data_IF_814468539810
#
_entry.id   IF_814468539810
#
_cell.length_a   1.000
_cell.length_b   1.000
_cell.length_c   1.000
_cell.angle_alpha   90.00
_cell.angle_beta   90.00
_cell.angle_gamma   90.00
#
_symmetry.space_group_name_H-M   'P 1'
#
loop_
_entity.id
_entity.type
_entity.pdbx_description
1 polymer ?
#
# COMPACT_ATOMS: atom_id res chain seq x y z
N UNK A 1 4.67 -8.88 -39.91
CA UNK A 1 4.61 -7.68 -38.92
C UNK A 1 3.41 -7.59 -38.46
N UNK A 2 2.42 -7.95 -37.13
CA UNK A 2 1.52 -7.46 -36.69
C UNK A 2 1.57 -5.75 -36.62
N UNK A 3 1.12 -5.16 -36.24
CA UNK A 3 0.64 -3.92 -36.34
C UNK A 3 0.98 -3.81 -34.77
N UNK A 4 1.88 -3.36 -34.15
CA UNK A 4 1.83 -3.09 -32.68
C UNK A 4 1.20 -1.95 -32.66
N UNK A 5 0.13 -1.85 -31.77
CA UNK A 5 -0.86 -0.79 -31.37
C UNK A 5 0.07 0.63 -30.69
N UNK A 6 0.13 1.73 -31.35
CA UNK A 6 0.79 2.93 -31.29
C UNK A 6 -0.24 4.11 -30.87
N UNK A 7 0.03 4.68 -29.57
CA UNK A 7 -0.25 5.78 -28.79
C UNK A 7 0.42 7.17 -29.16
N UNK A 8 0.12 8.20 -30.47
CA UNK A 8 1.09 9.28 -30.43
C UNK A 8 0.28 10.74 -29.67
N UNK A 9 -0.94 10.43 -29.37
CA UNK A 9 -1.27 11.82 -29.21
C UNK A 9 -2.07 11.79 -27.72
N UNK A 10 -1.53 12.61 -27.11
CA UNK A 10 -1.95 12.63 -25.35
C UNK A 10 -3.99 12.63 -25.27
N UNK A 11 -4.37 13.08 -26.25
CA UNK A 11 -6.14 13.25 -26.38
C UNK A 11 -6.56 11.73 -26.37
N UNK A 12 -5.87 10.88 -26.63
CA UNK A 12 -6.16 9.29 -26.67
C UNK A 12 -7.44 8.71 -26.07
N UNK A 13 -8.44 8.65 -25.86
CA UNK A 13 -9.07 7.93 -24.69
C UNK A 13 -8.56 7.08 -23.61
N UNK A 14 -8.00 6.00 -23.98
CA UNK A 14 -7.30 5.16 -23.13
C UNK A 14 -6.28 6.02 -22.08
N UNK A 15 -5.31 7.38 -22.62
CA UNK A 15 -4.67 8.27 -21.88
C UNK A 15 -5.21 8.66 -21.21
N UNK A 16 -6.56 9.83 -21.16
CA UNK A 16 -7.48 10.49 -20.75
C UNK A 16 -7.82 9.39 -19.88
N UNK A 17 -8.29 8.20 -19.84
CA UNK A 17 -8.85 7.28 -18.39
C UNK A 17 -7.46 6.82 -17.33
N UNK A 18 -6.39 6.88 -17.94
CA UNK A 18 -5.32 6.71 -17.21
C UNK A 18 -4.80 7.67 -16.52
N UNK A 19 -4.66 8.83 -16.78
CA UNK A 19 -4.67 10.03 -16.05
C UNK A 19 -5.78 10.43 -15.08
N UNK A 20 -7.38 9.97 -15.59
CA UNK A 20 -8.07 10.39 -14.28
C UNK A 20 -7.74 9.45 -13.28
N UNK A 21 -7.07 7.94 -13.39
CA UNK A 21 -6.88 7.10 -12.71
C UNK A 21 -6.01 7.45 -11.58
N UNK A 22 -4.54 8.22 -12.66
CA UNK A 22 -3.43 8.66 -11.61
C UNK A 22 -4.15 9.97 -10.60
N UNK A 23 -5.12 10.85 -10.67
CA UNK A 23 -5.33 12.22 -10.48
C UNK A 23 -6.38 12.05 -9.04
N UNK A 24 -7.07 11.51 -9.89
CA UNK A 24 -8.77 11.27 -9.18
C UNK A 24 -8.89 10.07 -8.28
N UNK A 25 -9.24 9.86 -6.66
CA UNK A 25 -9.17 9.06 -5.88
C UNK A 25 -10.50 8.21 -6.25
N UNK A 26 -11.95 9.18 -7.00
CA UNK A 26 -13.00 9.02 -7.10
C UNK A 26 -13.11 8.33 -8.04
N UNK A 27 -12.27 8.27 -9.03
CA UNK A 27 -12.17 7.68 -10.35
C UNK A 27 -11.84 6.14 -10.09
N UNK A 28 -10.74 6.24 -9.34
CA UNK A 28 -10.39 4.45 -8.73
C UNK A 28 -11.24 4.16 -8.29
N UNK A 29 -11.96 4.15 -7.21
CA UNK A 29 -13.07 3.53 -6.83
C UNK A 29 -14.39 3.20 -7.81
N UNK A 30 -14.72 4.67 -8.65
CA UNK A 30 -15.72 4.04 -9.46
C UNK A 30 -15.36 3.06 -10.60
N UNK A 31 -14.05 2.75 -10.54
CA UNK A 31 -13.87 1.72 -11.78
C UNK A 31 -13.27 0.52 -11.31
N UNK A 32 -12.81 0.66 -9.93
CA UNK A 32 -12.37 -0.31 -9.51
C UNK A 32 -10.67 -0.85 -10.16
N UNK A 33 -9.95 0.38 -10.62
CA UNK A 33 -8.64 0.40 -11.05
C UNK A 33 -7.67 1.57 -10.44
N UNK A 34 -6.51 1.17 -11.10
CA UNK A 34 -5.62 2.05 -10.78
C UNK A 34 -4.44 1.73 -12.01
N UNK A 35 -3.30 2.26 -11.96
CA UNK A 35 -1.83 2.21 -12.57
C UNK A 35 -1.06 2.54 -11.85
N UNK A 36 -0.15 1.62 -12.25
CA UNK A 36 1.33 1.40 -11.25
C UNK A 36 2.14 1.91 -12.76
N UNK A 37 2.85 3.27 -12.01
CA UNK A 37 3.95 3.73 -12.90
C UNK A 37 5.47 3.24 -12.46
N UNK A 38 6.28 2.88 -13.39
CA UNK A 38 6.92 2.25 -13.18
C UNK A 38 7.89 0.72 -13.63
N UNK A 39 8.63 -0.01 -13.75
CA UNK A 39 9.16 -1.13 -14.49
C UNK A 39 9.15 -1.96 -13.29
N UNK A 40 9.15 -1.71 -12.35
CA UNK A 40 9.54 -2.84 -10.93
C UNK A 40 8.46 -2.70 -10.31
N UNK A 41 7.41 -1.85 -10.20
CA UNK A 41 6.21 -1.93 -9.58
C UNK A 41 4.97 -3.04 -10.94
N UNK A 42 5.60 -2.99 -11.92
CA UNK A 42 4.53 -3.85 -12.87
C UNK A 42 5.29 -5.74 -13.03
N UNK A 43 6.92 -5.23 -13.19
CA UNK A 43 7.36 -6.97 -12.61
C UNK A 43 6.99 -7.61 -11.29
N UNK A 44 6.36 -6.58 -10.18
CA UNK A 44 6.35 -7.27 -8.78
C UNK A 44 4.77 -8.15 -9.17
N UNK A 45 4.32 -7.14 -9.75
CA UNK A 45 2.47 -7.24 -9.91
C UNK A 45 2.42 -8.63 -10.66
N UNK A 46 3.67 -8.65 -11.91
CA UNK A 46 3.34 -10.18 -12.71
C UNK A 46 3.88 -11.13 -12.03
N UNK A 47 5.07 -11.29 -11.07
CA UNK A 47 4.94 -11.79 -10.05
C UNK A 47 4.58 -12.57 -9.60
N UNK A 48 3.93 -11.65 -8.54
CA UNK A 48 2.40 -12.12 -7.86
C UNK A 48 1.29 -12.38 -8.06
N UNK A 49 1.62 -13.11 -9.63
CA UNK A 49 0.55 -13.73 -10.56
C UNK A 49 -0.45 -13.17 -11.13
N UNK A 50 -0.86 -11.87 -11.08
CA UNK A 50 -2.00 -11.10 -11.75
C UNK A 50 -1.52 -10.82 -12.78
N UNK A 51 -2.52 -10.45 -13.74
CA UNK A 51 -2.53 -10.24 -15.10
C UNK A 51 -3.08 -8.66 -15.25
N UNK A 52 -2.07 -7.68 -15.58
CA UNK A 52 -2.97 -6.05 -16.61
C UNK A 52 -3.98 -6.49 -17.18
N UNK A 53 -5.08 -5.70 -17.56
CA UNK A 53 -5.46 -4.81 -18.12
C UNK A 53 -5.02 -4.40 -19.40
N UNK A 54 -3.90 -3.55 -19.33
CA UNK A 54 -3.14 -3.07 -20.57
C UNK A 54 -1.65 -2.74 -19.66
N UNK A 55 -0.71 -2.75 -20.61
CA UNK A 55 0.90 -2.14 -20.26
C UNK A 55 1.13 -1.08 -21.20
N UNK A 56 1.90 0.52 -20.79
CA UNK A 56 1.17 1.00 -21.77
C UNK A 56 3.20 1.39 -21.78
N UNK A 57 3.91 1.18 -23.24
CA UNK A 57 5.60 1.72 -23.37
C UNK A 57 6.02 2.42 -23.54
N UNK A 58 6.79 3.61 -23.18
CA UNK A 58 7.37 4.86 -23.69
C UNK A 58 8.34 3.90 -25.23
N UNK A 59 7.84 4.49 -26.51
CA UNK A 59 8.70 4.11 -27.33
C UNK A 59 10.00 4.39 -27.30
N UNK A 60 10.62 5.14 -26.91
CA UNK A 60 12.05 5.71 -26.55
C UNK A 60 12.85 4.13 -25.54
N UNK A 61 11.98 3.53 -24.87
CA UNK A 61 13.03 2.79 -24.58
C UNK A 61 12.87 1.13 -24.98
N UNK A 62 12.24 1.12 -26.41
CA UNK A 62 12.39 -0.32 -27.05
C UNK A 62 12.98 -1.17 -27.34
N UNK A 63 14.50 -0.80 -26.80
CA UNK A 63 15.82 -1.60 -26.77
C UNK A 63 16.11 -1.85 -25.51
N UNK A 64 15.14 -1.07 -24.88
CA UNK A 64 15.95 -1.31 -22.90
C UNK A 64 15.98 -2.57 -22.32
N UNK A 65 16.67 -3.04 -21.24
CA UNK A 65 16.62 -4.35 -21.42
C UNK A 65 15.76 -4.60 -19.83
N UNK A 66 14.79 -3.99 -19.39
CA UNK A 66 14.38 -4.16 -18.37
C UNK A 66 13.30 -4.31 -19.12
N UNK A 67 12.97 -3.54 -20.27
CA UNK A 67 11.42 -3.48 -21.25
C UNK A 67 11.51 -4.61 -21.59
N UNK A 68 12.35 -5.38 -21.88
CA UNK A 68 12.50 -6.10 -22.86
C UNK A 68 11.88 -7.44 -22.00
N UNK A 69 12.09 -7.59 -20.67
CA UNK A 69 12.38 -8.78 -19.96
C UNK A 69 11.30 -8.74 -19.47
N UNK A 70 10.38 -7.29 -18.91
CA UNK A 70 8.86 -6.99 -18.93
C UNK A 70 8.07 -8.06 -20.21
N UNK A 71 8.56 -7.16 -21.37
CA UNK A 71 7.24 -7.90 -22.30
C UNK A 71 7.58 -9.49 -22.68
N UNK A 72 8.58 -9.94 -22.33
CA UNK A 72 8.55 -11.40 -22.10
C UNK A 72 7.46 -12.53 -21.55
N UNK A 73 7.40 -11.56 -20.41
CA UNK A 73 6.11 -11.97 -19.36
C UNK A 73 4.64 -11.78 -19.88
N UNK A 74 4.68 -11.20 -21.07
CA UNK A 74 2.96 -10.10 -21.10
C UNK A 74 2.89 -10.88 -22.57
N UNK A 75 1.64 -11.23 -23.10
CA UNK A 75 1.10 -11.28 -24.06
C UNK A 75 0.42 -10.34 -25.35
N UNK A 76 1.03 -10.28 -26.24
CA UNK A 76 1.37 -8.95 -27.56
C UNK A 76 0.16 -8.00 -27.50
N UNK A 77 -1.09 -8.66 -27.20
CA UNK A 77 -2.16 -7.95 -27.21
C UNK A 77 -2.49 -6.81 -25.85
N UNK A 78 -1.79 -7.28 -24.88
CA UNK A 78 -1.59 -6.58 -23.90
C UNK A 78 -0.63 -5.27 -23.85
N UNK A 79 0.16 -4.73 -24.55
CA UNK A 79 1.20 -4.28 -25.02
C UNK A 79 0.52 -2.96 -25.74
N UNK A 80 0.95 -1.71 -25.35
CA UNK A 80 0.60 -0.87 -26.22
C UNK A 80 1.93 0.09 -25.84
N UNK A 81 2.27 0.50 -27.31
CA UNK A 81 3.28 1.89 -27.47
C UNK A 81 3.31 3.69 -26.96
N UNK A 82 3.46 3.79 -26.52
CA UNK A 82 2.87 5.36 -26.61
C UNK A 82 4.58 6.37 -26.82
N UNK A 83 4.28 7.25 -27.48
CA UNK A 83 4.85 8.30 -27.70
C UNK A 83 5.15 9.50 -26.34
N UNK A 84 6.56 9.37 -26.54
CA UNK A 84 7.06 9.99 -24.86
C UNK A 84 6.47 11.41 -24.69
N UNK A 85 6.15 12.13 -25.66
CA UNK A 85 5.30 13.42 -25.18
C UNK A 85 3.67 13.41 -24.69
N UNK A 86 3.16 12.02 -24.95
CA UNK A 86 1.69 11.56 -24.93
C UNK A 86 2.02 11.13 -23.52
N UNK A 87 3.14 10.71 -22.73
CA UNK A 87 3.12 10.05 -22.00
C UNK A 87 3.52 10.40 -21.12
N UNK A 88 4.54 11.94 -21.24
CA UNK A 88 4.91 13.14 -20.39
C UNK A 88 3.51 14.17 -19.97
N UNK A 89 2.75 13.58 -20.27
CA UNK A 89 1.56 14.84 -20.27
C UNK A 89 1.05 14.34 -18.83
N UNK A 90 0.78 12.66 -19.31
CA UNK A 90 -0.21 12.14 -18.15
C UNK A 90 0.51 11.25 -16.96
N UNK A 91 1.78 11.11 -17.04
CA UNK A 91 2.84 11.06 -15.45
C UNK A 91 2.58 11.71 -14.53
N UNK A 92 2.38 11.04 -13.28
CA UNK A 92 2.71 11.37 -11.93
C UNK A 92 4.36 12.05 -11.68
N UNK A 93 5.38 11.07 -12.37
CA UNK A 93 6.69 11.43 -12.25
C UNK A 93 7.38 12.24 -12.94
N UNK A 94 9.01 12.80 -11.80
CA UNK A 94 9.78 13.89 -12.66
C UNK A 94 9.85 13.08 -14.21
N UNK A 95 10.32 11.91 -14.55
CA UNK A 95 10.77 11.11 -15.52
C UNK A 95 9.72 10.76 -16.10
N UNK A 96 9.37 11.27 -17.28
CA UNK A 96 7.99 11.45 -17.86
C UNK A 96 8.28 10.17 -19.69
N UNK A 97 8.94 9.33 -19.21
CA UNK A 97 8.91 8.34 -20.22
C UNK A 97 8.80 6.52 -19.26
N UNK A 98 8.51 6.69 -18.83
CA UNK A 98 8.33 4.75 -17.56
C UNK A 98 7.34 4.59 -17.86
N UNK A 99 7.38 2.86 -17.49
CA UNK A 99 6.11 2.23 -18.01
C UNK A 99 4.85 2.61 -17.24
N UNK A 100 3.07 2.54 -17.69
CA UNK A 100 2.04 2.34 -16.99
C UNK A 100 1.63 1.03 -17.32
N UNK A 101 1.23 0.64 -16.05
CA UNK A 101 0.69 -0.84 -16.19
C UNK A 101 -1.13 -0.57 -15.65
N UNK A 102 -2.16 -0.57 -16.86
CA UNK A 102 -3.19 -0.57 -16.22
C UNK A 102 -4.00 -1.69 -15.45
N UNK A 103 -4.34 -1.52 -13.94
CA UNK A 103 -4.73 -2.82 -13.28
C UNK A 103 -6.14 -2.17 -12.64
N UNK A 104 -6.99 -3.69 -12.46
CA UNK A 104 -7.49 -3.90 -11.74
C UNK A 104 -6.75 -3.76 -10.73
N UNK A 105 -7.68 -3.05 -9.44
CA UNK A 105 -8.14 -2.76 -7.99
C UNK A 105 -8.75 -4.57 -7.32
N UNK A 106 -7.65 -5.42 -6.68
CA UNK A 106 -8.20 -6.73 -6.00
C UNK A 106 -9.50 -6.59 -5.18
N UNK A 107 -10.33 -7.62 -5.45
CA UNK A 107 -12.11 -7.23 -4.66
C UNK A 107 -11.33 -7.42 -2.93
N UNK A 108 -11.76 -6.46 -2.54
CA UNK A 108 -11.64 -6.69 -1.18
C UNK A 108 -12.35 -7.67 -0.45
N UNK A 109 -11.90 -8.44 0.40
CA UNK A 109 -12.65 -10.17 0.79
C UNK A 109 -13.36 -9.45 2.51
N UNK A 110 -13.60 -10.56 2.72
CA UNK A 110 -14.35 -10.33 3.98
C UNK A 110 -13.30 -9.87 5.13
N UNK A 111 -14.00 -9.02 6.16
CA UNK A 111 -13.36 -8.35 7.14
C UNK A 111 -12.40 -9.29 7.93
N UNK A 112 -11.25 -9.53 8.52
CA UNK A 112 -10.46 -10.46 9.34
C UNK A 112 -11.15 -10.49 10.49
N UNK A 113 -11.69 -11.48 11.29
CA UNK A 113 -12.05 -11.51 12.58
C UNK A 113 -10.26 -12.04 13.68
N UNK A 114 -9.87 -12.37 13.11
CA UNK A 114 -8.65 -13.14 13.98
C UNK A 114 -7.25 -12.78 12.56
N UNK A 115 -6.09 -13.46 13.48
CA UNK A 115 -4.66 -13.26 13.11
C UNK A 115 -4.57 -11.97 13.25
N UNK A 116 -3.03 -11.81 12.96
CA UNK A 116 -2.45 -10.58 13.12
C UNK A 116 -2.40 -9.89 11.50
N UNK A 117 -3.12 -8.40 11.87
CA UNK A 117 -3.06 -7.52 11.37
C UNK A 117 -2.99 -5.99 11.88
N UNK A 118 -2.40 -5.13 10.98
CA UNK A 118 -2.17 -3.86 10.95
C UNK A 118 -3.57 -2.87 11.01
N UNK A 119 -3.58 -2.18 11.54
CA UNK A 119 -4.67 -1.44 11.74
C UNK A 119 -4.15 0.38 11.44
N UNK A 120 -4.35 0.55 10.63
CA UNK A 120 -4.30 2.40 10.41
C UNK A 120 -5.67 3.31 10.33
N UNK A 121 -5.13 4.27 11.40
CA UNK A 121 -6.41 5.27 12.07
C UNK A 121 -5.90 6.40 11.56
N UNK A 122 -6.23 6.70 10.23
CA UNK A 122 -6.54 8.44 9.92
C UNK A 122 -5.27 9.09 9.39
N UNK A 123 -4.41 7.73 8.88
CA UNK A 123 -2.85 7.98 8.47
C UNK A 123 -2.95 9.01 6.98
N UNK A 124 -2.09 9.46 6.94
CA UNK A 124 -2.54 10.62 5.84
C UNK A 124 -1.51 10.87 4.90
N UNK A 125 -0.56 10.27 5.47
CA UNK A 125 1.00 10.55 4.34
C UNK A 125 1.23 9.74 3.48
N UNK A 126 1.36 9.33 2.20
CA UNK A 126 1.40 8.18 1.39
C UNK A 126 3.03 6.99 1.49
N UNK A 127 3.92 8.09 2.05
CA UNK A 127 4.87 7.63 2.45
C UNK A 127 5.00 6.40 3.66
N UNK A 128 4.56 6.99 4.49
CA UNK A 128 4.15 6.47 5.80
C UNK A 128 3.61 5.38 5.83
N UNK A 129 2.52 5.76 5.09
CA UNK A 129 1.43 4.17 4.94
C UNK A 129 1.83 3.23 3.83
N UNK A 130 2.87 3.22 2.81
CA UNK A 130 3.72 2.10 2.05
C UNK A 130 4.62 2.07 2.67
N UNK A 131 5.67 2.41 3.77
CA UNK A 131 6.99 2.34 4.65
C UNK A 131 6.36 0.68 5.43
N UNK A 132 4.79 1.24 6.22
CA UNK A 132 4.33 0.43 6.61
C UNK A 132 3.09 -1.13 6.25
N UNK A 133 2.96 -0.79 4.70
CA UNK A 133 2.85 -1.96 3.95
C UNK A 133 4.24 -2.70 3.59
N UNK A 134 4.97 -2.54 3.57
CA UNK A 134 6.53 -2.80 3.45
C UNK A 134 7.11 -3.71 4.86
N UNK A 135 7.02 -3.26 5.86
CA UNK A 135 7.33 -3.52 7.44
C UNK A 135 6.22 -4.89 7.95
N UNK A 136 4.97 -4.53 7.21
CA UNK A 136 4.13 -5.97 7.39
C UNK A 136 4.33 -7.07 6.45
N UNK A 137 4.64 -6.87 5.40
CA UNK A 137 4.90 -7.78 4.10
C UNK A 137 5.67 -8.48 4.90
N UNK A 138 7.28 -8.10 5.43
CA UNK A 138 8.57 -8.35 5.60
C UNK A 138 8.66 -8.97 6.81
N UNK A 139 7.60 -8.62 7.67
CA UNK A 139 7.34 -9.12 9.12
C UNK A 139 6.12 -10.77 9.19
N UNK A 140 5.90 -10.78 8.11
CA UNK A 140 4.96 -12.02 7.81
C UNK A 140 3.37 -11.71 8.28
N UNK A 141 3.31 -9.92 8.47
CA UNK A 141 1.74 -10.21 8.64
C UNK A 141 1.08 -9.54 7.43
N UNK A 142 -0.26 -10.19 7.40
CA UNK A 142 -0.67 -9.87 5.81
C UNK A 142 -1.77 -8.92 6.00
N UNK A 143 -2.67 -8.88 6.56
CA UNK A 143 -3.81 -8.30 7.16
C UNK A 143 -3.89 -6.66 7.48
N UNK A 144 -4.03 -5.75 6.37
CA UNK A 144 -4.19 -4.84 6.89
C UNK A 144 -5.20 -3.97 6.60
N UNK A 145 -5.85 -3.58 7.51
CA UNK A 145 -7.34 -2.84 7.79
C UNK A 145 -7.30 -1.43 8.22
N UNK A 146 -7.36 -0.21 7.23
CA UNK A 146 -7.55 1.33 7.14
C UNK A 146 -8.90 1.71 7.28
N UNK A 147 -8.82 2.62 8.24
CA UNK A 147 -9.99 3.21 8.38
C UNK A 147 -10.77 4.05 7.01
N UNK A 148 -11.62 5.06 7.35
CA UNK A 148 -12.41 5.72 6.48
C UNK A 148 -11.11 6.90 6.03
N UNK A 149 -10.92 7.49 6.57
CA UNK A 149 -10.02 8.73 6.42
C UNK A 149 -8.51 8.62 6.64
N UNK A 150 -8.08 7.57 5.89
CA UNK A 150 -6.82 7.44 5.25
C UNK A 150 -6.55 7.56 4.09
N UNK A 151 -5.83 7.99 3.87
CA UNK A 151 -5.10 8.52 2.57
C UNK A 151 -5.91 7.17 1.96
N UNK A 152 -5.65 7.34 0.37
CA UNK A 152 -6.24 6.31 -0.95
C UNK A 152 -5.08 5.33 -1.26
N UNK A 153 -5.10 4.06 -0.91
CA UNK A 153 -4.02 3.10 -0.53
C UNK A 153 -3.72 2.64 -1.71
N UNK A 154 -4.85 2.96 -2.92
CA UNK A 154 -4.39 2.81 -4.19
C UNK A 154 -3.58 3.51 -5.20
N UNK A 155 -3.55 5.01 -4.11
CA UNK A 155 -3.55 5.97 -5.54
C UNK A 155 -1.59 6.23 -5.53
N UNK A 156 -1.26 6.55 -6.90
CA UNK A 156 0.18 5.91 -7.33
C UNK A 156 1.36 6.21 -5.92
N UNK A 157 0.96 7.13 -5.20
CA UNK A 157 2.45 7.82 -4.36
C UNK A 157 2.34 6.78 -3.11
N UNK A 158 1.19 6.15 -2.93
CA UNK A 158 1.17 5.11 -1.82
C UNK A 158 1.80 3.37 -2.43
N UNK A 159 1.20 3.40 -4.11
CA UNK A 159 1.61 2.16 -4.34
C UNK A 159 3.45 2.57 -5.25
N UNK A 160 4.03 3.68 -4.94
CA UNK A 160 5.42 3.76 -5.15
C UNK A 160 6.13 3.47 -4.03
N UNK A 161 5.26 3.72 -2.79
CA UNK A 161 5.87 4.08 -1.53
C UNK A 161 6.14 2.28 -1.16
N UNK A 162 5.12 2.02 -1.30
CA UNK A 162 4.78 0.32 -0.81
C UNK A 162 5.48 -1.00 -1.79
N UNK A 163 6.07 -0.04 -2.88
CA UNK A 163 7.16 -0.74 -3.50
C UNK A 163 6.39 -2.25 -4.04
N UNK A 164 4.93 -2.78 -4.36
CA UNK A 164 4.22 -3.89 -4.46
C UNK A 164 4.28 -4.42 -3.37
N UNK A 165 4.82 -4.13 -2.10
CA UNK A 165 3.69 -4.64 -1.44
C UNK A 165 2.05 -4.77 -0.97
N UNK A 166 1.38 -3.73 -1.41
CA UNK A 166 0.26 -3.98 -1.89
C UNK A 166 -0.35 -5.58 -2.26
N UNK A 167 0.48 -6.13 -3.26
CA UNK A 167 0.29 -7.13 -3.78
C UNK A 167 0.42 -8.66 -2.73
N UNK A 168 1.01 -8.41 -1.63
CA UNK A 168 1.81 -9.37 -0.91
C UNK A 168 0.81 -9.72 0.40
N UNK A 169 -0.20 -8.39 0.13
CA UNK A 169 -1.58 -8.27 1.20
C UNK A 169 -2.76 -8.38 1.45
N UNK A 170 -3.35 -8.97 2.38
CA UNK A 170 -4.92 -8.59 2.07
C UNK A 170 -5.29 -7.28 2.79
N UNK A 171 -5.83 -6.35 1.66
CA UNK A 171 -6.01 -5.02 2.49
C UNK A 171 -7.44 -4.86 2.53
N UNK A 172 -7.74 -4.09 3.51
CA UNK A 172 -9.35 -3.52 3.66
C UNK A 172 -9.32 -2.13 3.96
N UNK A 173 -9.74 -1.63 2.71
CA UNK A 173 -9.87 0.05 2.76
C UNK A 173 -11.01 0.33 3.12
N UNK A 174 -11.08 1.65 4.09
CA UNK A 174 -12.80 2.51 4.09
C UNK A 174 -13.62 1.45 5.58
N UNK A 175 -12.74 0.93 6.25
CA UNK A 175 -13.54 0.24 7.29
C UNK A 175 -13.70 1.58 8.37
N UNK A 176 -15.08 1.13 8.78
CA UNK A 176 -15.24 1.89 10.01
C UNK A 176 -14.73 0.95 11.59
N UNK A 177 -13.49 1.26 11.79
CA UNK A 177 -12.49 0.42 12.69
C UNK A 177 -13.68 0.52 13.93
N UNK A 178 -14.13 1.24 14.39
CA UNK A 178 -15.24 1.13 15.63
C UNK A 178 -16.07 0.01 15.76
N UNK A 179 -16.59 -0.39 14.77
CA UNK A 179 -17.34 -1.19 14.63
C UNK A 179 -16.41 -2.53 14.23
N UNK A 180 -15.34 -2.59 13.40
CA UNK A 180 -14.57 -3.86 13.34
C UNK A 180 -13.96 -4.31 14.24
N UNK A 181 -13.58 -3.16 15.34
CA UNK A 181 -12.77 -3.39 16.78
C UNK A 181 -13.92 -4.52 17.84
N UNK A 182 -15.27 -3.84 17.52
CA UNK A 182 -16.08 -5.25 18.22
C UNK A 182 -16.21 -6.21 17.86
N UNK A 183 -15.51 -6.91 16.76
CA UNK A 183 -15.73 -8.29 15.93
C UNK A 183 -14.49 -9.36 16.07
N UNK A 184 -13.56 -8.65 15.94
CA UNK A 184 -12.43 -8.68 16.34
C UNK A 184 -11.95 -9.81 17.62
N UNK A 185 -11.40 -10.78 17.59
CA UNK A 185 -10.98 -11.79 18.91
C UNK A 185 -10.16 -11.99 18.91
N UNK A 186 -9.26 -11.77 18.95
CA UNK A 186 -7.73 -11.61 19.34
C UNK A 186 -7.21 -10.21 20.01
N UNK A 187 -6.44 -9.77 20.77
CA UNK A 187 -5.87 -8.95 21.31
C UNK A 187 -5.50 -7.75 20.63
N UNK A 188 -5.90 -6.58 20.86
CA UNK A 188 -6.07 -5.25 19.45
C UNK A 188 -4.52 -4.09 20.81
N UNK A 189 -3.62 -4.05 20.42
CA UNK A 189 -2.82 -2.98 20.66
C UNK A 189 -2.67 -2.16 20.07
N UNK A 190 -2.63 -0.91 21.04
CA UNK A 190 -2.58 0.93 20.12
C UNK A 190 -1.38 1.29 20.67
N UNK A 191 -0.39 2.00 19.81
CA UNK A 191 1.06 2.82 19.80
C UNK A 191 0.42 4.22 20.23
N UNK A 192 0.55 4.10 21.94
CA UNK A 192 0.01 5.68 22.40
C UNK A 192 0.89 5.87 23.41
N UNK A 193 1.88 7.08 23.55
CA UNK A 193 2.22 7.57 24.76
C UNK A 193 1.75 8.04 26.10
N UNK A 194 0.63 8.49 25.75
CA UNK A 194 -0.46 8.34 27.05
C UNK A 194 -2.08 7.66 26.78
N UNK A 195 -1.78 6.24 26.38
CA UNK A 195 -2.99 5.22 26.59
C UNK A 195 -3.29 4.81 27.70
N UNK A 196 -4.31 3.69 27.47
CA UNK A 196 -4.96 3.21 28.66
C UNK A 196 -3.91 2.01 29.33
N UNK A 197 -3.23 1.79 30.21
CA UNK A 197 -2.58 0.98 30.98
C UNK A 197 -0.94 0.62 29.49
N UNK A 198 -0.66 1.84 29.48
CA UNK A 198 1.22 1.66 29.31
C UNK A 198 1.70 0.05 29.43
N UNK A 199 2.21 -0.35 28.15
CA UNK A 199 3.00 -1.56 28.65
C UNK A 199 3.97 -0.71 27.33
N UNK A 200 5.08 -0.84 28.39
CA UNK A 200 6.63 -1.05 27.48
C UNK A 200 6.85 -2.52 26.18
N UNK A 201 6.84 -2.35 24.77
CA UNK A 201 6.92 -2.71 23.80
C UNK A 201 7.52 -4.07 23.99
N UNK A 202 8.95 -4.29 24.76
CA UNK A 202 9.30 -5.17 25.12
C UNK A 202 9.56 -6.17 26.53
N UNK A 203 8.21 -5.71 27.26
CA UNK A 203 8.00 -6.63 28.33
C UNK A 203 6.07 -7.40 27.94
N UNK A 204 5.78 -7.03 26.79
CA UNK A 204 4.52 -7.93 25.83
C UNK A 204 4.93 -8.93 25.71
N UNK A 205 4.23 -10.31 25.54
CA UNK A 205 3.99 -11.57 25.38
C UNK A 205 3.61 -11.29 23.66
N UNK A 206 4.51 -11.47 22.76
CA UNK A 206 3.57 -11.29 21.24
C UNK A 206 3.63 -12.32 20.43
N UNK A 207 3.43 -13.59 21.57
CA UNK A 207 3.43 -15.10 20.78
C UNK A 207 2.04 -15.36 20.01
N UNK A 208 1.38 -15.07 20.83
CA UNK A 208 -0.06 -15.14 20.31
C UNK A 208 -0.80 -13.94 19.09
N UNK A 209 -1.43 -14.41 18.17
CA UNK A 209 -1.76 -13.30 17.34
C UNK A 209 -2.16 -11.99 17.54
N UNK A 210 -1.96 -10.85 17.50
CA UNK A 210 -2.73 -9.53 17.62
C UNK A 210 -2.43 -8.51 16.33
N UNK A 211 -4.10 -7.83 16.90
CA UNK A 211 -3.85 -5.90 16.15
C UNK A 211 -2.90 -5.43 16.57
N UNK A 212 -2.29 -4.54 15.72
CA UNK A 212 -1.63 -3.23 15.93
C UNK A 212 -2.51 -1.85 15.44
N UNK A 213 -2.53 -1.00 16.42
CA UNK A 213 -3.31 -0.11 15.83
C UNK A 213 -2.58 1.31 16.05
N UNK A 214 -1.82 1.58 14.45
CA UNK A 214 -1.08 3.23 14.57
C UNK A 214 -2.06 4.08 13.99
N UNK A 215 -2.11 5.34 14.60
CA UNK A 215 -2.35 6.65 14.33
C UNK A 215 -1.81 7.75 13.77
N UNK A 216 -3.04 8.54 13.65
CA UNK A 216 -2.19 9.93 13.06
C UNK A 216 -0.98 10.47 12.73
N UNK A 217 -0.12 10.79 12.13
CA UNK A 217 1.45 11.66 12.05
C UNK A 217 1.56 13.14 13.60
N UNK A 218 0.68 13.43 13.47
CA UNK A 218 0.11 14.25 14.28
C UNK A 218 -0.49 14.33 15.60
N UNK A 219 -1.61 13.56 15.84
CA UNK A 219 -2.87 13.28 16.79
C UNK A 219 -2.70 11.57 17.37
N UNK A 220 -1.92 11.26 16.99
CA UNK A 220 -2.08 9.71 17.24
C UNK A 220 -3.14 8.58 17.06
N UNK A 221 -3.33 7.89 17.62
CA UNK A 221 -4.45 7.03 17.50
C UNK A 221 -5.71 7.44 18.16
N UNK A 222 -7.01 7.62 17.67
CA UNK A 222 -7.73 8.05 18.38
C UNK A 222 -8.70 7.96 19.67
N UNK A 223 -9.33 8.48 19.89
CA UNK A 223 -9.56 8.48 21.95
C UNK A 223 -10.84 7.26 21.63
N UNK A 224 -11.56 7.20 20.82
CA UNK A 224 -12.66 6.44 20.56
C UNK A 224 -11.29 4.59 20.11
N UNK A 225 -10.67 4.91 19.90
CA UNK A 225 -10.29 3.62 19.10
C UNK A 225 -9.42 2.64 20.80
N UNK A 226 -8.99 4.00 21.50
CA UNK A 226 -8.20 3.83 22.77
C UNK A 226 -8.66 3.28 23.83
N UNK A 227 -9.96 3.99 23.75
CA UNK A 227 -10.99 3.19 24.86
C UNK A 227 -11.94 1.82 24.57
N UNK A 228 -11.73 1.33 23.17
CA UNK A 228 -12.02 -0.22 22.43
C UNK A 228 -10.75 -0.97 23.00
N UNK A 229 -9.64 -0.86 22.93
CA UNK A 229 -8.41 -1.92 22.71
C UNK A 229 -7.77 -2.59 23.99
N UNK A 230 -7.12 -3.19 23.88
CA UNK A 230 -7.39 -4.12 25.27
C UNK A 230 -5.58 -3.56 25.88
N UNK A 231 -5.09 -2.77 25.10
CA UNK A 231 -3.92 -1.96 25.62
C UNK A 231 -3.06 -1.03 24.83
N UNK A 232 -2.95 -0.24 25.31
CA UNK A 232 -1.47 0.73 24.61
C UNK A 232 0.09 0.21 25.19
N UNK A 233 0.69 0.57 23.94
CA UNK A 233 2.20 0.32 23.68
C UNK A 233 2.79 1.48 23.41
N UNK A 234 3.87 1.68 24.45
CA UNK A 234 5.13 2.49 24.11
C UNK A 234 6.16 1.75 23.69
N UNK A 235 6.80 1.99 22.93
CA UNK A 235 8.65 1.83 22.41
C UNK A 235 9.44 2.66 23.63
N UNK A 236 10.02 2.07 24.25
CA UNK A 236 11.34 2.86 24.71
C UNK A 236 11.99 3.84 24.32
N UNK A 237 12.50 4.50 24.62
CA UNK A 237 13.36 5.74 24.20
C UNK A 237 14.31 6.36 24.97
N UNK A 238 15.77 5.88 25.02
CA UNK A 238 16.29 6.35 25.73
C UNK A 238 17.10 7.67 25.71
N UNK A 239 16.71 8.34 24.49
CA UNK A 239 17.13 9.58 23.95
C UNK A 239 16.42 10.80 24.42
N UNK A 240 16.23 11.81 23.90
CA UNK A 240 15.19 13.00 24.68
C UNK A 240 14.40 13.44 23.37
N UNK A 241 14.08 12.31 22.07
CA UNK A 241 12.60 12.44 21.48
C UNK A 241 11.72 12.03 21.75
N UNK A 242 10.78 12.70 22.13
CA UNK A 242 9.15 12.12 22.21
C UNK A 242 8.82 11.42 21.45
N UNK A 243 8.67 11.08 19.88
CA UNK A 243 8.20 10.08 19.60
C UNK A 243 9.11 10.06 18.15
N UNK A 244 8.64 8.75 17.54
CA UNK A 244 9.00 8.09 16.18
C UNK A 244 7.77 8.69 15.22
N UNK A 245 8.36 8.48 14.16
CA UNK A 245 7.70 8.22 13.16
C UNK A 245 6.87 7.42 12.68
N UNK A 246 5.41 7.46 12.48
CA UNK A 246 4.48 6.21 12.66
C UNK A 246 4.89 4.82 11.67
N UNK A 247 5.75 4.85 10.56
CA UNK A 247 6.52 3.57 10.28
C UNK A 247 7.40 3.15 11.12
N UNK A 248 8.23 3.74 11.08
CA UNK A 248 9.40 3.58 12.33
C UNK A 248 9.13 2.73 13.70
N UNK A 249 7.39 3.64 13.78
CA UNK A 249 7.38 2.68 15.33
C UNK A 249 6.33 1.16 14.61
N UNK A 250 5.78 1.35 13.48
CA UNK A 250 5.15 0.15 13.11
C UNK A 250 5.87 -0.87 12.70
N UNK A 251 7.35 -0.30 12.39
CA UNK A 251 8.49 -1.44 11.94
C UNK A 251 8.93 -1.89 13.25
N UNK A 252 9.07 -1.04 14.18
CA UNK A 252 9.73 -1.69 15.41
C UNK A 252 8.71 -3.02 16.07
N UNK A 253 7.56 -2.16 16.34
CA UNK A 253 6.71 -3.35 16.87
C UNK A 253 6.31 -4.29 15.95
N UNK A 254 6.40 -4.79 14.81
CA UNK A 254 6.34 -5.72 14.00
C UNK A 254 7.57 -6.94 14.26
N UNK A 255 8.14 -6.44 13.93
CA UNK A 255 10.03 -7.09 13.80
C UNK A 255 10.01 -7.22 15.45
N UNK A 256 9.63 -7.02 16.51
CA UNK A 256 9.83 -7.30 18.10
C UNK A 256 8.51 -8.44 17.88
N UNK A 257 7.74 -8.43 17.31
CA UNK A 257 6.83 -9.40 17.44
C UNK A 257 7.26 -10.83 16.10
N UNK A 258 7.84 -10.39 15.28
CA UNK A 258 8.71 -11.64 14.50
C UNK A 258 9.90 -12.23 15.15
N UNK A 259 10.17 -11.11 15.96
CA UNK A 259 11.42 -11.56 16.88
C UNK A 259 11.26 -13.09 17.88
N UNK A 260 10.09 -12.57 18.47
CA UNK A 260 9.56 -13.32 19.63
C UNK A 260 9.40 -14.68 18.77
N UNK A 261 8.52 -14.84 17.97
CA UNK A 261 7.80 -15.83 17.04
C UNK A 261 8.83 -16.72 16.40
N UNK A 262 10.35 -16.34 15.76
CA UNK A 262 11.63 -16.69 15.45
C UNK A 262 12.10 -17.41 16.60
N UNK A 263 12.35 -17.39 17.38
CA UNK A 263 13.07 -18.05 18.35
C UNK A 263 14.46 -16.84 18.86
#
# INVERSE_FOLDING_TARGET
>A
MRHMKSITSAQNEQLKHLSKLLTQSKARREYGQTVLEGVHLSQVYLEAGYTPKQVYLPESKNTHPEIRNLISSLDEDGITWVGNEALSKITSLNDADDVMTWIGIPPQRDLPLSGDCVVLDRLQDPGNVGTVLRSAAASGVKQIVLGNDCVDIWSPKVLRAGMGAHFLLDIYSRVSLLQWLDTYQDKIWATALDGRNPSDLYQLDLNAPCAWVFGNEGSGVSREILEKVDGSVRIPMLGQTESLNVAMAATVCLFEQMRQRIG
#
